data_IF_924448442530
#
_entry.id   IF_924448442530
#
_cell.length_a   1.000
_cell.length_b   1.000
_cell.length_c   1.000
_cell.angle_alpha   90.00
_cell.angle_beta   90.00
_cell.angle_gamma   90.00
#
_symmetry.space_group_name_H-M   'P 1'
#
loop_
_entity.id
_entity.type
_entity.pdbx_description
1 polymer ?
#
# COMPACT_ATOMS: atom_id res chain seq x y z
N UNK A 1 58.58 3.95 -63.42
CA UNK A 1 59.04 3.71 -62.13
C UNK A 1 58.67 5.19 -62.02
N UNK A 2 57.29 5.22 -60.75
CA UNK A 2 57.33 6.39 -60.12
C UNK A 2 57.95 6.60 -58.84
N UNK A 3 59.19 7.25 -58.78
CA UNK A 3 59.93 7.40 -57.74
C UNK A 3 58.81 8.79 -56.96
N UNK A 4 58.32 8.21 -55.08
CA UNK A 4 57.99 8.51 -54.44
C UNK A 4 58.86 9.24 -54.44
N UNK A 5 59.37 11.00 -54.03
CA UNK A 5 60.16 11.39 -53.32
C UNK A 5 59.72 11.33 -51.59
N UNK A 6 60.98 11.75 -51.00
CA UNK A 6 61.21 11.31 -49.87
C UNK A 6 59.77 12.30 -48.87
N UNK A 7 59.23 13.99 -49.69
CA UNK A 7 58.68 14.54 -48.97
C UNK A 7 57.43 13.96 -49.00
N UNK A 8 56.78 13.55 -50.06
CA UNK A 8 55.55 12.25 -50.13
C UNK A 8 55.02 11.39 -49.26
N UNK A 9 56.26 10.87 -48.93
CA UNK A 9 56.02 9.59 -48.07
C UNK A 9 56.01 10.01 -46.19
N UNK A 10 56.45 11.34 -45.87
CA UNK A 10 56.28 12.25 -44.84
C UNK A 10 55.18 12.77 -44.81
N UNK A 11 54.45 12.96 -45.71
CA UNK A 11 52.89 13.91 -45.29
C UNK A 11 51.78 12.52 -45.45
N UNK A 12 52.45 11.39 -46.05
CA UNK A 12 51.70 10.40 -45.95
C UNK A 12 51.41 9.66 -44.92
N UNK A 13 52.57 9.86 -44.00
CA UNK A 13 52.53 9.15 -42.67
C UNK A 13 52.02 10.12 -41.86
N UNK A 14 52.26 11.56 -41.67
CA UNK A 14 51.75 12.44 -40.74
C UNK A 14 50.33 12.67 -40.70
N UNK A 15 49.50 12.91 -42.26
CA UNK A 15 48.81 12.36 -42.40
C UNK A 15 47.36 11.15 -41.44
N UNK A 16 48.05 9.88 -41.92
CA UNK A 16 47.24 9.08 -41.39
C UNK A 16 47.44 8.96 -39.78
N UNK A 17 48.46 9.29 -38.90
CA UNK A 17 48.41 9.59 -37.81
C UNK A 17 47.35 10.24 -37.00
N UNK A 18 47.31 11.52 -38.14
CA UNK A 18 46.57 12.19 -37.67
C UNK A 18 44.99 11.93 -37.64
N UNK A 19 44.93 11.55 -39.10
CA UNK A 19 43.65 10.86 -39.35
C UNK A 19 43.00 9.33 -38.12
N UNK A 20 43.84 8.81 -38.04
CA UNK A 20 43.95 7.68 -37.55
C UNK A 20 43.41 8.13 -35.44
N UNK A 21 44.22 9.20 -35.03
CA UNK A 21 44.03 9.68 -33.47
C UNK A 21 42.40 10.53 -33.83
N UNK A 22 42.29 11.01 -34.73
CA UNK A 22 40.72 11.27 -35.06
C UNK A 22 39.72 10.69 -35.23
N UNK A 23 39.74 9.44 -35.90
CA UNK A 23 39.09 8.26 -35.33
C UNK A 23 38.78 7.45 -34.21
N UNK A 24 39.83 7.34 -33.91
CA UNK A 24 39.96 6.96 -32.43
C UNK A 24 39.01 7.82 -31.23
N UNK A 25 39.10 9.18 -31.28
CA UNK A 25 38.61 10.29 -30.86
C UNK A 25 36.60 10.26 -30.84
N UNK A 26 36.62 10.21 -32.31
CA UNK A 26 35.19 9.71 -32.42
C UNK A 26 34.69 8.52 -32.33
N UNK A 27 35.21 6.98 -32.38
CA UNK A 27 35.04 6.46 -31.52
C UNK A 27 34.66 6.36 -30.26
N UNK A 28 35.65 6.84 -29.47
CA UNK A 28 35.77 7.08 -27.99
C UNK A 28 34.33 7.35 -28.20
N UNK A 29 34.00 8.74 -28.55
CA UNK A 29 32.85 9.02 -28.39
C UNK A 29 31.51 8.88 -28.84
N UNK A 30 31.57 7.84 -29.61
CA UNK A 30 30.39 6.84 -30.10
C UNK A 30 30.06 6.29 -29.24
N UNK A 31 31.24 5.23 -28.44
CA UNK A 31 30.75 3.94 -27.33
C UNK A 31 30.19 4.60 -26.48
N UNK A 32 30.19 5.81 -25.75
CA UNK A 32 30.16 6.49 -24.87
C UNK A 32 28.83 6.67 -25.16
N UNK A 33 28.61 7.28 -26.39
CA UNK A 33 26.52 7.79 -26.50
C UNK A 33 26.12 6.18 -26.51
N UNK A 34 26.43 5.20 -27.07
CA UNK A 34 25.70 3.91 -27.10
C UNK A 34 25.52 3.38 -25.82
N UNK A 35 26.03 3.59 -25.11
CA UNK A 35 25.91 2.94 -22.97
C UNK A 35 24.60 3.91 -22.80
N UNK A 36 24.63 4.93 -22.65
CA UNK A 36 23.88 6.16 -22.33
C UNK A 36 22.79 5.74 -23.36
N UNK A 37 22.41 5.29 -24.26
CA UNK A 37 21.19 4.81 -25.33
C UNK A 37 20.33 3.43 -24.59
N UNK A 38 21.78 2.52 -24.60
CA UNK A 38 21.10 0.94 -23.87
C UNK A 38 20.38 1.33 -22.27
N UNK A 39 21.53 2.13 -21.58
CA UNK A 39 21.08 2.41 -20.00
C UNK A 39 19.51 2.98 -20.11
N UNK A 40 19.39 4.00 -20.76
CA UNK A 40 17.96 4.45 -20.83
C UNK A 40 16.60 3.87 -21.67
N UNK A 41 17.38 3.37 -22.59
CA UNK A 41 16.02 2.01 -23.09
C UNK A 41 16.11 1.18 -21.95
N UNK A 42 16.68 0.73 -21.49
CA UNK A 42 16.44 -0.41 -19.98
C UNK A 42 15.90 0.26 -18.98
N UNK A 43 16.17 1.72 -18.58
CA UNK A 43 15.41 2.50 -17.76
C UNK A 43 13.83 2.87 -17.98
N UNK A 44 13.55 3.20 -19.78
CA UNK A 44 12.56 3.05 -19.72
C UNK A 44 11.93 1.89 -20.18
N UNK A 45 12.23 1.02 -20.57
CA UNK A 45 11.30 -0.34 -20.61
C UNK A 45 10.52 -0.76 -19.06
N UNK A 46 9.49 0.00 -18.92
CA UNK A 46 8.78 -0.65 -17.87
C UNK A 46 8.72 -2.61 -18.09
N UNK A 47 9.21 -2.89 -16.54
CA UNK A 47 9.03 -4.20 -16.31
C UNK A 47 7.10 -4.52 -16.56
N UNK A 48 6.99 -5.85 -17.24
CA UNK A 48 5.68 -6.49 -17.48
C UNK A 48 5.17 -6.33 -15.80
N UNK A 49 4.24 -5.39 -15.21
CA UNK A 49 3.38 -4.96 -14.50
C UNK A 49 3.45 -6.25 -13.43
N UNK A 50 4.07 -6.35 -12.21
CA UNK A 50 4.05 -7.55 -11.49
C UNK A 50 2.73 -7.82 -11.07
N UNK A 51 2.55 -9.18 -12.15
CA UNK A 51 0.69 -9.71 -10.97
C UNK A 51 1.49 -10.04 -9.76
N UNK A 52 0.10 -9.94 -8.57
CA UNK A 52 0.17 -9.35 -7.26
C UNK A 52 0.73 -11.37 -6.79
N UNK A 53 1.69 -10.74 -6.85
CA UNK A 53 2.59 -12.22 -5.62
C UNK A 53 1.92 -12.78 -4.61
N UNK A 54 1.38 -13.70 -4.23
CA UNK A 54 0.89 -14.22 -3.12
C UNK A 54 1.32 -13.65 -1.96
N UNK A 55 0.85 -12.46 -1.61
CA UNK A 55 1.41 -12.11 -0.34
C UNK A 55 1.07 -12.88 1.00
N UNK A 56 0.73 -13.93 1.10
CA UNK A 56 0.12 -14.86 2.28
C UNK A 56 1.03 -15.93 2.04
N UNK A 57 2.04 -16.83 2.87
CA UNK A 57 2.87 -17.95 3.21
C UNK A 57 1.91 -18.97 2.87
N UNK A 58 2.39 -19.83 1.83
CA UNK A 58 1.60 -21.42 0.82
C UNK A 58 1.23 -22.08 1.84
N UNK A 59 1.84 -22.06 3.26
CA UNK A 59 1.14 -23.04 4.19
C UNK A 59 -0.69 -23.44 4.86
N UNK A 60 -1.39 -22.53 4.05
CA UNK A 60 -2.52 -22.52 4.08
C UNK A 60 -3.36 -23.62 3.07
N UNK A 61 -2.72 -24.17 2.29
CA UNK A 61 -3.37 -24.89 1.38
C UNK A 61 -3.13 -25.96 2.18
N UNK A 62 -4.61 -27.04 3.00
CA UNK A 62 -4.87 -27.87 2.48
C UNK A 62 -4.25 -29.11 3.83
N UNK A 63 -4.47 -29.38 5.11
CA UNK A 63 -4.75 -30.20 5.60
C UNK A 63 -5.99 -31.02 5.80
N UNK A 64 -6.15 -31.67 4.17
CA UNK A 64 -6.80 -33.09 3.60
C UNK A 64 -6.41 -34.46 3.56
N UNK A 65 -5.16 -34.51 3.81
CA UNK A 65 -4.67 -35.86 4.38
C UNK A 65 -5.34 -36.60 5.34
N UNK A 66 -6.17 -37.15 5.22
CA UNK A 66 -6.37 -38.43 6.06
C UNK A 66 -5.32 -39.34 6.76
N UNK A 67 -6.02 -38.98 8.46
CA UNK A 67 -5.42 -40.09 9.39
C UNK A 67 -5.51 -41.36 8.42
N UNK A 68 -3.81 -41.91 8.57
CA UNK A 68 -3.26 -42.95 8.94
C UNK A 68 -2.86 -42.93 10.22
N UNK A 69 -3.42 -43.32 10.99
CA UNK A 69 -3.11 -44.38 12.06
C UNK A 69 -2.67 -45.42 11.81
N UNK A 70 -1.36 -45.85 11.33
CA UNK A 70 -0.79 -46.92 11.66
C UNK A 70 -0.04 -47.03 12.97
N UNK A 71 -0.58 -47.82 13.43
CA UNK A 71 -0.47 -48.20 15.03
C UNK A 71 1.25 -48.76 14.53
N UNK A 72 2.19 -48.34 15.77
CA UNK A 72 3.40 -49.36 16.42
C UNK A 72 3.25 -49.11 17.86
N UNK A 73 2.72 -50.32 18.38
CA UNK A 73 2.65 -49.65 19.88
C UNK A 73 3.86 -50.43 20.27
N UNK A 74 4.65 -49.56 21.15
CA UNK A 74 5.80 -50.45 21.88
C UNK A 74 5.82 -49.62 23.43
N UNK A 75 5.11 -49.75 24.62
CA UNK A 75 5.21 -50.11 25.93
C UNK A 75 6.49 -49.91 26.54
N UNK A 76 6.60 -48.71 27.26
CA UNK A 76 6.80 -48.69 28.83
C UNK A 76 7.57 -47.73 29.52
N UNK A 77 7.03 -47.50 30.39
CA UNK A 77 7.12 -47.08 31.65
C UNK A 77 8.36 -45.51 31.68
N UNK A 78 7.95 -44.48 32.12
CA UNK A 78 8.41 -44.12 33.48
C UNK A 78 8.45 -42.25 33.81
N UNK A 79 7.50 -42.09 34.75
CA UNK A 79 7.21 -40.57 35.21
C UNK A 79 9.07 -39.90 35.41
N UNK A 80 9.01 -38.48 34.59
CA UNK A 80 9.43 -37.24 35.32
C UNK A 80 9.08 -35.80 34.83
N UNK A 81 8.45 -35.23 35.71
CA UNK A 81 8.05 -33.72 35.31
C UNK A 81 9.42 -33.33 35.04
N UNK A 82 9.93 -32.23 34.22
CA UNK A 82 10.55 -31.30 33.67
C UNK A 82 9.83 -29.52 33.61
N UNK A 83 9.99 -29.22 34.61
CA UNK A 83 9.74 -27.59 34.28
C UNK A 83 10.42 -26.57 33.21
N UNK A 84 9.85 -25.97 32.70
CA UNK A 84 10.17 -24.71 31.58
C UNK A 84 11.27 -23.95 32.05
N UNK A 85 11.72 -23.72 33.86
CA UNK A 85 12.84 -23.16 34.06
C UNK A 85 14.50 -23.59 33.98
N UNK A 86 14.41 -24.84 33.35
CA UNK A 86 15.38 -25.47 32.88
C UNK A 86 16.25 -25.44 31.43
N UNK A 87 15.08 -24.86 30.47
CA UNK A 87 15.48 -24.78 29.20
C UNK A 87 16.41 -23.05 29.05
N UNK A 88 15.74 -22.05 30.28
CA UNK A 88 16.40 -20.95 29.95
C UNK A 88 18.12 -20.54 30.69
N UNK A 89 18.41 -21.77 31.29
CA UNK A 89 19.80 -21.45 31.85
C UNK A 89 20.79 -21.92 30.58
N UNK A 90 20.60 -22.47 29.24
CA UNK A 90 20.99 -22.72 28.14
C UNK A 90 21.63 -21.73 27.33
N UNK A 91 20.76 -20.86 27.10
CA UNK A 91 21.07 -19.64 26.22
C UNK A 91 21.68 -18.38 26.38
N UNK A 92 22.25 -18.05 27.66
CA UNK A 92 23.10 -17.19 27.83
C UNK A 92 24.68 -17.16 27.78
N UNK A 93 24.83 -18.73 27.18
CA UNK A 93 26.19 -18.94 27.26
C UNK A 93 27.03 -18.96 25.78
N UNK A 94 26.24 -18.02 24.81
CA UNK A 94 26.58 -17.94 23.47
C UNK A 94 26.97 -16.44 23.15
N UNK A 95 27.81 -15.94 23.65
CA UNK A 95 28.21 -14.49 23.75
C UNK A 95 28.95 -14.47 22.08
N UNK A 96 28.63 -13.83 21.13
CA UNK A 96 28.99 -12.94 20.21
C UNK A 96 29.11 -11.53 19.76
N UNK A 97 30.02 -10.63 20.13
CA UNK A 97 30.44 -9.56 19.73
C UNK A 97 30.57 -9.31 18.16
N UNK A 98 29.98 -8.46 17.53
CA UNK A 98 30.07 -7.78 16.37
C UNK A 98 30.02 -5.81 16.63
N UNK A 99 30.93 -5.48 16.80
CA UNK A 99 31.85 -4.27 16.78
C UNK A 99 31.14 -3.26 15.13
N UNK A 100 30.51 -2.25 15.27
CA UNK A 100 30.26 -1.38 14.39
C UNK A 100 31.22 -0.17 14.02
N UNK A 101 31.80 -0.02 13.48
CA UNK A 101 32.53 1.05 12.87
C UNK A 101 32.04 2.39 12.89
N UNK A 102 32.56 3.14 13.71
CA UNK A 102 32.25 5.22 13.55
C UNK A 102 32.95 5.51 12.48
N UNK A 103 32.09 6.52 11.93
CA UNK A 103 32.56 7.43 10.95
C UNK A 103 31.89 8.83 11.35
N UNK A 104 32.88 9.71 11.04
CA UNK A 104 32.40 11.03 11.93
C UNK A 104 32.95 11.90 10.74
N UNK A 105 32.14 13.26 10.21
CA UNK A 105 32.24 14.61 9.35
C UNK A 105 31.41 15.29 9.22
N UNK A 106 30.66 15.88 9.81
CA UNK A 106 31.46 17.42 10.18
C UNK A 106 30.72 18.03 9.05
N UNK A 107 30.56 19.15 9.60
CA UNK A 107 29.62 20.39 9.02
C UNK A 107 30.14 21.56 8.15
N UNK A 108 29.25 22.44 7.25
CA UNK A 108 29.69 23.52 6.47
C UNK A 108 28.57 23.92 5.30
N UNK A 109 28.10 24.76 5.73
CA UNK A 109 26.95 25.39 5.40
C UNK A 109 27.68 27.00 4.39
N UNK A 110 27.10 27.56 3.83
CA UNK A 110 26.00 27.88 2.48
C UNK A 110 26.47 28.48 1.25
N UNK A 111 25.70 28.68 0.04
CA UNK A 111 25.50 29.37 -0.54
C UNK A 111 24.36 30.07 -1.17
N UNK A 112 24.40 31.18 -0.91
CA UNK A 112 23.37 31.88 -1.16
C UNK A 112 23.98 32.70 -3.18
N UNK A 113 23.28 32.87 -3.96
CA UNK A 113 22.85 33.84 -4.85
C UNK A 113 21.47 34.37 -4.88
N UNK A 114 21.24 35.43 -5.20
CA UNK A 114 20.13 36.36 -5.56
C UNK A 114 19.54 36.23 -6.94
N UNK A 115 18.33 36.41 -7.50
CA UNK A 115 17.31 37.70 -7.57
C UNK A 115 16.21 36.71 -8.91
N UNK A 116 15.54 37.78 -8.67
CA UNK A 116 14.30 38.23 -9.70
C UNK A 116 14.36 38.39 -11.05
N UNK A 117 13.30 37.84 -12.06
CA UNK A 117 12.51 39.10 -12.82
C UNK A 117 11.64 38.28 -13.59
N UNK A 118 10.60 39.07 -13.68
CA UNK A 118 8.84 38.63 -14.19
C UNK A 118 9.18 38.25 -15.51
N UNK A 119 8.07 37.31 -15.37
CA UNK A 119 6.79 37.31 -16.95
C UNK A 119 7.03 38.84 -17.42
N UNK A 120 6.34 38.59 -19.12
CA UNK A 120 5.41 39.18 -19.33
C UNK A 120 4.43 37.74 -19.89
N UNK A 121 3.29 37.75 -19.93
CA UNK A 121 2.32 37.17 -20.90
C UNK A 121 2.13 37.71 -22.03
N UNK A 122 1.82 36.48 -23.16
CA UNK A 122 0.41 36.74 -24.63
C UNK A 122 0.57 34.93 -24.79
N UNK A 123 -0.16 33.92 -24.76
CA UNK A 123 -1.66 33.99 -25.52
C UNK A 123 -1.45 33.88 -27.12
N UNK A 124 -1.28 33.05 -27.25
CA UNK A 124 -1.81 31.83 -28.53
C UNK A 124 -2.06 30.65 -28.38
N UNK A 125 -3.68 29.86 -28.94
CA UNK A 125 -4.30 29.20 -28.57
C UNK A 125 -4.05 27.99 -30.15
N UNK A 126 -3.73 27.04 -29.74
CA UNK A 126 -3.88 25.33 -30.18
C UNK A 126 -4.34 24.41 -29.28
N UNK A 127 -5.16 23.82 -29.99
CA UNK A 127 -5.85 22.80 -29.21
C UNK A 127 -4.89 21.58 -29.63
N UNK A 128 -4.05 20.98 -29.21
CA UNK A 128 -3.33 19.74 -29.61
C UNK A 128 -4.26 18.88 -28.76
N UNK A 129 -4.60 17.42 -29.53
CA UNK A 129 -5.10 16.47 -29.62
C UNK A 129 -4.66 15.54 -28.13
N UNK A 130 -5.41 15.10 -27.85
CA UNK A 130 -5.62 13.89 -26.90
C UNK A 130 -3.97 13.34 -26.51
N UNK A 131 -2.97 14.02 -25.80
CA UNK A 131 -2.40 13.43 -24.63
C UNK A 131 -3.19 11.74 -23.83
N UNK A 132 -2.62 10.70 -24.54
CA UNK A 132 -3.60 9.98 -23.72
C UNK A 132 -3.01 9.75 -22.59
N UNK A 133 -3.49 10.49 -21.42
CA UNK A 133 -3.23 10.11 -19.77
C UNK A 133 -3.18 8.73 -19.57
N UNK A 134 -1.24 8.25 -18.92
CA UNK A 134 -1.54 7.37 -18.58
C UNK A 134 -2.49 6.92 -17.73
N UNK A 135 -2.65 5.31 -17.76
CA UNK A 135 -3.78 5.22 -16.68
C UNK A 135 -3.37 5.33 -15.04
N UNK A 136 -3.44 6.15 -14.46
CA UNK A 136 -3.61 6.20 -12.91
C UNK A 136 -3.43 4.80 -12.28
N UNK A 137 -3.18 4.58 -11.27
CA UNK A 137 -2.61 3.63 -10.57
C UNK A 137 -3.25 4.02 -9.21
N UNK A 138 -4.58 3.70 -9.25
CA UNK A 138 -5.57 4.07 -8.06
C UNK A 138 -5.68 3.20 -6.92
N UNK A 139 -5.72 3.53 -5.61
CA UNK A 139 -5.35 2.35 -4.66
C UNK A 139 -6.60 2.64 -3.61
N UNK A 140 -7.96 1.75 -2.78
CA UNK A 140 -8.07 1.86 -1.49
C UNK A 140 -6.93 1.26 -0.55
N UNK A 141 -6.86 1.56 0.74
CA UNK A 141 -6.05 1.48 1.46
C UNK A 141 -6.93 0.86 3.14
N UNK A 142 -7.10 0.28 3.75
CA UNK A 142 -7.51 -0.32 4.83
C UNK A 142 -6.94 -0.85 6.07
N UNK A 143 -6.90 -0.92 7.22
CA UNK A 143 -6.38 -1.23 8.16
C UNK A 143 -7.41 -2.62 9.01
N UNK A 144 -6.44 -3.64 8.75
CA UNK A 144 -7.74 -4.67 9.53
C UNK A 144 -7.08 -4.64 11.36
N UNK A 145 -7.96 -4.46 12.15
CA UNK A 145 -7.19 -4.13 13.73
C UNK A 145 -8.40 -5.39 14.01
N UNK A 146 -9.49 -5.51 13.72
CA UNK A 146 -9.88 -7.32 13.96
C UNK A 146 -10.26 -7.93 12.95
N UNK A 147 -10.00 -9.32 13.19
CA UNK A 147 -11.08 -10.46 11.65
C UNK A 147 -12.16 -10.18 11.45
N UNK A 148 -12.94 -9.35 12.02
CA UNK A 148 -14.71 -9.60 11.62
C UNK A 148 -14.24 -8.38 10.48
N UNK A 149 -12.78 -7.06 10.87
CA UNK A 149 -13.15 -6.10 9.56
C UNK A 149 -12.66 -6.43 8.14
N UNK A 150 -13.12 -7.52 8.08
CA UNK A 150 -12.62 -8.29 6.58
C UNK A 150 -13.63 -8.22 6.28
N UNK A 151 -14.74 -9.03 6.42
CA UNK A 151 -16.71 -8.51 6.18
C UNK A 151 -16.84 -7.15 5.76
N UNK A 152 -16.47 -5.96 6.17
CA UNK A 152 -16.65 -4.69 6.37
C UNK A 152 -16.35 -4.34 4.61
N UNK A 153 -15.26 -4.86 4.99
CA UNK A 153 -14.22 -4.04 3.77
C UNK A 153 -14.37 -5.24 2.56
N UNK A 154 -15.28 -6.22 2.68
CA UNK A 154 -15.77 -7.31 1.25
C UNK A 154 -16.95 -7.01 1.15
N UNK A 155 -17.68 -5.99 1.92
CA UNK A 155 -19.45 -5.70 1.41
C UNK A 155 -18.50 -4.24 0.95
N UNK A 156 -17.72 -3.64 0.81
CA UNK A 156 -17.11 -2.66 0.18
C UNK A 156 -16.34 -2.80 -1.73
N UNK A 157 -15.98 -4.02 -1.30
CA UNK A 157 -15.13 -4.54 -2.43
C UNK A 157 -16.43 -5.02 -3.13
N UNK A 158 -17.00 -5.44 -3.13
CA UNK A 158 -18.90 -6.16 -3.95
C UNK A 158 -19.62 -5.13 -4.53
N UNK A 159 -19.44 -3.78 -3.67
CA UNK A 159 -20.25 -2.43 -4.04
C UNK A 159 -19.30 -1.62 -4.92
N UNK A 160 -17.94 -1.56 -4.92
CA UNK A 160 -17.16 -0.76 -5.13
C UNK A 160 -17.01 -1.41 -6.72
N UNK A 161 -16.47 -2.71 -7.18
CA UNK A 161 -16.63 -3.93 -8.25
C UNK A 161 -17.59 -3.59 -9.14
N UNK A 162 -19.07 -3.89 -8.78
CA UNK A 162 -19.95 -3.56 -9.06
C UNK A 162 -21.02 -2.24 -9.54
N UNK A 163 -20.12 -1.28 -9.48
CA UNK A 163 -20.90 -0.04 -10.35
C UNK A 163 -19.34 0.93 -10.51
N UNK A 164 -18.19 0.61 -10.23
CA UNK A 164 -17.49 1.96 -10.39
C UNK A 164 -17.38 2.47 -11.86
N UNK A 165 -17.21 3.42 -12.16
CA UNK A 165 -16.67 4.57 -13.66
C UNK A 165 -15.41 4.65 -13.44
N UNK A 166 -14.52 4.13 -12.65
CA UNK A 166 -13.14 4.81 -12.86
C UNK A 166 -12.67 3.95 -14.31
N UNK A 167 -11.51 4.64 -14.94
CA UNK A 167 -11.05 3.49 -15.98
C UNK A 167 -10.09 2.56 -15.79
N UNK A 168 -9.58 2.73 -14.55
CA UNK A 168 -8.39 1.28 -14.37
C UNK A 168 -9.38 1.20 -12.69
N UNK A 169 -8.90 -0.11 -12.93
CA UNK A 169 -10.16 -0.95 -11.74
C UNK A 169 -8.80 -0.40 -10.59
N UNK A 170 -9.03 0.21 -9.71
CA UNK A 170 -8.82 0.80 -8.35
C UNK A 170 -7.95 -0.69 -7.88
N UNK A 171 -6.59 -1.31 -6.97
CA UNK A 171 -6.33 -1.80 -5.87
C UNK A 171 -7.01 -1.33 -4.82
N UNK A 172 -7.20 -2.77 -4.18
CA UNK A 172 -7.54 -2.48 -2.69
C UNK A 172 -6.67 -3.48 -1.37
N UNK A 173 -6.26 -2.66 -0.97
CA UNK A 173 -4.87 -2.82 0.15
C UNK A 173 -5.24 -3.33 1.47
N UNK A 174 -4.96 -4.29 2.17
CA UNK A 174 -5.39 -4.42 3.50
C UNK A 174 -4.14 -4.30 4.18
N UNK A 175 -3.97 -3.80 5.06
CA UNK A 175 -2.73 -3.62 6.28
C UNK A 175 -3.24 -4.37 7.32
N UNK A 176 -2.80 -5.55 7.60
CA UNK A 176 -3.36 -6.60 8.91
C UNK A 176 -1.76 -6.68 9.72
N UNK A 177 -2.50 -7.21 10.97
CA UNK A 177 -1.15 -7.14 11.93
C UNK A 177 -0.68 -8.71 11.54
N UNK A 178 0.57 -9.20 11.55
CA UNK A 178 1.53 -10.25 11.49
C UNK A 178 1.49 -11.14 12.72
N UNK A 179 1.21 -10.78 13.79
CA UNK A 179 0.51 -11.14 14.86
C UNK A 179 -0.58 -12.67 14.50
N UNK A 180 -1.47 -12.32 13.40
CA UNK A 180 -2.52 -13.07 13.27
C UNK A 180 -1.73 -13.92 12.46
N UNK A 181 -0.69 -14.05 11.99
CA UNK A 181 0.17 -15.44 11.31
C UNK A 181 0.70 -16.20 12.45
N UNK A 182 1.31 -15.23 13.55
CA UNK A 182 1.43 -16.06 14.47
C UNK A 182 1.29 -16.81 15.45
N UNK A 183 0.24 -16.33 16.16
CA UNK A 183 -0.92 -16.61 17.28
C UNK A 183 -1.68 -17.82 16.44
N UNK A 184 -1.65 -19.06 17.42
CA UNK A 184 -2.27 -20.09 17.22
C UNK A 184 -4.06 -19.37 17.77
N UNK A 185 -4.80 -18.63 16.87
CA UNK A 185 -6.11 -19.00 16.90
C UNK A 185 -6.91 -19.37 16.06
N UNK A 186 -8.16 -20.25 16.30
CA UNK A 186 -8.76 -20.60 15.38
C UNK A 186 -9.70 -19.22 14.59
N UNK A 187 -9.86 -18.17 15.13
CA UNK A 187 -10.51 -16.78 14.04
C UNK A 187 -9.12 -16.74 13.46
N UNK A 188 -8.09 -16.24 13.89
CA UNK A 188 -7.02 -15.67 12.73
C UNK A 188 -6.48 -17.13 11.81
N UNK A 189 -6.66 -18.76 11.73
CA UNK A 189 -6.42 -19.40 10.44
C UNK A 189 -8.02 -19.09 10.11
N UNK A 190 -8.59 -19.24 9.99
CA UNK A 190 -10.31 -19.22 9.73
C UNK A 190 -10.12 -17.82 8.83
N UNK A 191 -9.56 -16.52 9.26
CA UNK A 191 -9.65 -15.63 8.60
C UNK A 191 -8.73 -15.93 7.41
N UNK A 192 -7.29 -16.10 7.88
CA UNK A 192 -6.19 -15.85 7.21
C UNK A 192 -6.42 -16.90 5.67
N UNK A 193 -7.37 -18.14 6.21
CA UNK A 193 -7.76 -19.05 5.09
C UNK A 193 -8.56 -18.28 4.05
N UNK A 194 -9.84 -17.44 4.76
CA UNK A 194 -10.96 -16.55 4.14
C UNK A 194 -10.01 -15.47 3.35
N UNK A 195 -8.88 -14.85 3.63
CA UNK A 195 -8.35 -13.59 2.82
C UNK A 195 -7.63 -13.90 1.70
N UNK A 196 -6.78 -15.30 1.53
CA UNK A 196 -6.49 -15.80 0.67
C UNK A 196 -7.86 -16.22 -0.55
N UNK A 197 -8.60 -17.03 0.18
CA UNK A 197 -9.52 -17.37 -0.75
C UNK A 197 -10.06 -16.19 -1.61
N UNK A 198 -10.03 -14.63 -1.21
CA UNK A 198 -10.58 -13.39 -1.60
C UNK A 198 -9.53 -12.81 -2.23
N UNK A 199 -8.12 -12.81 -2.06
CA UNK A 199 -6.75 -12.12 -2.86
C UNK A 199 -7.46 -13.34 -4.43
N UNK A 200 -7.42 -14.67 -4.43
CA UNK A 200 -7.39 -15.09 -5.87
C UNK A 200 -9.01 -14.80 -6.19
N UNK A 201 -9.85 -14.58 -5.65
CA UNK A 201 -11.10 -14.20 -6.27
C UNK A 201 -11.47 -12.62 -6.96
N UNK A 202 -10.77 -11.46 -5.99
CA UNK A 202 -11.32 -9.98 -6.02
C UNK A 202 -9.84 -9.19 -6.10
N UNK A 203 -9.08 -10.07 -6.39
CA UNK A 203 -7.14 -9.25 -6.47
C UNK A 203 -6.76 -8.82 -5.13
N UNK A 204 -7.35 -8.33 -3.67
CA UNK A 204 -6.89 -7.89 -2.96
C UNK A 204 -5.35 -8.33 -2.69
N UNK A 205 -4.87 -6.99 -2.43
CA UNK A 205 -3.72 -7.22 -1.76
C UNK A 205 -3.21 -7.22 -0.07
N UNK A 206 -2.44 -7.80 0.44
CA UNK A 206 -2.56 -8.27 1.72
C UNK A 206 -1.45 -7.53 2.48
N UNK A 207 -1.03 -6.84 3.36
CA UNK A 207 0.07 -6.35 3.71
C UNK A 207 0.48 -6.32 5.28
N UNK A 208 1.37 -7.24 5.39
CA UNK A 208 1.31 -8.03 7.06
C UNK A 208 2.48 -6.58 7.76
N UNK A 209 1.89 -5.91 8.34
CA UNK A 209 2.46 -5.29 9.24
C UNK A 209 2.86 -5.86 10.71
N UNK A 210 4.11 -5.05 10.96
CA UNK A 210 4.74 -5.50 12.17
C UNK A 210 4.66 -4.92 13.38
N UNK A 211 3.65 -5.74 14.61
CA UNK A 211 3.05 -4.86 15.48
C UNK A 211 3.93 -5.39 16.63
N UNK A 212 4.87 -3.97 17.62
CA UNK A 212 5.35 -4.11 18.40
C UNK A 212 4.49 -3.95 19.81
N UNK A 213 4.74 -4.85 20.90
CA UNK A 213 3.73 -5.16 22.01
C UNK A 213 3.34 -3.49 23.07
N UNK A 214 4.74 -2.70 22.71
CA UNK A 214 4.54 -1.44 23.44
C UNK A 214 4.05 -0.46 22.76
N UNK A 215 2.99 -0.13 21.63
CA UNK A 215 1.95 0.51 21.07
C UNK A 215 0.70 0.36 20.93
N UNK A 216 -0.25 1.33 20.55
CA UNK A 216 -1.46 1.30 19.60
C UNK A 216 -0.99 0.46 18.61
N UNK A 217 -1.78 -0.35 18.56
CA UNK A 217 -1.76 -1.26 17.15
C UNK A 217 -2.32 -0.56 16.07
N UNK A 218 -3.36 0.47 15.57
CA UNK A 218 -3.81 1.37 15.03
C UNK A 218 -3.13 2.28 14.72
N UNK A 219 -1.94 3.09 15.59
CA UNK A 219 -0.87 3.80 14.73
C UNK A 219 0.30 3.61 14.27
N UNK A 220 0.63 1.81 14.36
CA UNK A 220 1.54 1.15 14.07
C UNK A 220 1.18 0.91 12.69
N UNK A 221 -0.17 0.26 12.46
CA UNK A 221 -0.74 -0.08 10.91
C UNK A 221 -0.44 1.50 9.98
N UNK A 222 -0.78 2.74 10.55
CA UNK A 222 -1.43 3.62 9.69
C UNK A 222 0.18 4.22 9.93
N UNK A 223 0.98 3.87 10.62
CA UNK A 223 2.02 4.35 10.19
C UNK A 223 2.93 3.80 9.28
N UNK A 224 2.64 2.10 8.55
CA UNK A 224 2.90 1.68 7.71
C UNK A 224 2.44 2.88 6.28
N UNK A 225 1.60 3.22 6.09
CA UNK A 225 1.10 4.10 4.80
C UNK A 225 2.09 5.06 4.64
N UNK A 226 2.44 5.46 5.72
CA UNK A 226 3.50 6.55 5.69
C UNK A 226 5.24 6.28 5.13
N UNK A 227 5.47 5.48 5.71
CA UNK A 227 6.72 4.60 5.60
C UNK A 227 6.78 3.95 4.27
N UNK A 228 5.96 3.13 3.68
CA UNK A 228 5.86 2.50 3.05
C UNK A 228 6.23 2.97 1.22
N UNK A 229 6.80 2.26 0.62
CA UNK A 229 6.74 3.31 -0.77
C UNK A 229 5.83 2.47 -1.82
N UNK A 230 4.63 2.96 -1.63
CA UNK A 230 3.58 2.24 -2.53
C UNK A 230 3.65 2.67 -4.17
N UNK A 231 3.51 1.75 -4.88
CA UNK A 231 3.74 2.03 -6.34
C UNK A 231 2.02 2.70 -7.18
N UNK A 232 1.32 3.72 -6.37
CA UNK A 232 0.46 4.21 -6.80
C UNK A 232 0.60 5.57 -6.67
N UNK A 233 -0.26 6.34 -7.97
CA UNK A 233 -0.15 7.90 -8.11
C UNK A 233 -0.68 8.32 -6.92
N UNK A 234 -1.99 7.68 -6.79
CA UNK A 234 -2.91 8.36 -5.23
C UNK A 234 -3.77 6.78 -4.63
N UNK A 235 -3.60 6.66 -3.08
CA UNK A 235 -4.64 6.03 -2.65
C UNK A 235 -5.37 6.50 -1.48
N UNK A 236 -6.50 6.29 -1.59
CA UNK A 236 -7.65 6.90 -0.54
C UNK A 236 -7.88 5.72 0.65
N UNK A 237 -7.32 6.03 2.09
CA UNK A 237 -7.48 5.28 3.18
C UNK A 237 -8.73 5.94 3.82
N UNK A 238 -9.39 4.52 4.04
CA UNK A 238 -11.05 4.61 4.49
C UNK A 238 -10.73 3.69 6.07
N UNK A 239 -11.33 4.16 7.29
CA UNK A 239 -11.46 3.12 8.01
C UNK A 239 -12.53 2.31 7.91
N UNK A 240 -12.13 0.86 8.85
CA UNK A 240 -13.24 0.22 9.11
C UNK A 240 -13.58 0.09 9.91
N UNK A 241 -14.78 -0.44 10.53
CA UNK A 241 -15.80 -1.59 9.93
C UNK A 241 -16.71 0.28 8.93
N UNK A 242 -17.02 0.02 8.22
CA UNK A 242 -18.06 0.93 7.48
C UNK A 242 -18.71 0.41 6.08
N UNK A 243 -19.99 1.53 5.73
CA UNK A 243 -20.57 1.04 4.36
C UNK A 243 -20.38 2.29 3.72
N UNK A 244 -20.43 1.84 2.16
CA UNK A 244 -20.60 3.18 1.31
C UNK A 244 -21.64 3.33 0.87
N UNK A 245 -22.57 4.60 1.31
CA UNK A 245 -23.35 5.17 0.37
C UNK A 245 -23.34 5.71 -0.80
N UNK A 246 -22.17 6.55 -1.34
CA UNK A 246 -22.10 6.74 -2.71
C UNK A 246 -20.75 6.85 -3.30
N UNK A 247 -20.98 5.76 -4.27
CA UNK A 247 -19.34 5.60 -4.77
C UNK A 247 -18.89 6.07 -5.71
N UNK A 248 -20.17 6.74 -6.17
CA UNK A 248 -19.68 7.90 -7.35
C UNK A 248 -18.60 8.95 -6.38
N UNK A 249 -19.24 9.81 -5.35
CA UNK A 249 -18.25 10.89 -4.57
C UNK A 249 -16.97 9.82 -4.25
N UNK A 250 -16.81 8.63 -4.04
CA UNK A 250 -15.49 8.01 -3.47
C UNK A 250 -14.67 7.92 -4.90
N UNK A 251 -15.19 7.47 -5.93
CA UNK A 251 -14.40 7.10 -7.06
C UNK A 251 -14.19 8.64 -7.72
N UNK A 252 -14.78 9.76 -7.60
CA UNK A 252 -14.48 10.68 -7.85
C UNK A 252 -13.13 11.89 -6.99
N UNK A 253 -13.53 11.59 -5.61
CA UNK A 253 -12.66 12.01 -4.56
C UNK A 253 -11.01 10.94 -4.56
N UNK A 254 -11.14 10.28 -5.05
CA UNK A 254 -9.66 9.09 -5.34
C UNK A 254 -9.41 9.50 -6.89
N UNK A 255 -9.97 10.06 -7.60
CA UNK A 255 -9.47 10.43 -9.30
C UNK A 255 -9.00 11.74 -9.38
N UNK A 256 -9.50 12.53 -8.40
CA UNK A 256 -9.87 13.87 -8.16
C UNK A 256 -7.73 14.15 -8.13
N UNK A 257 -6.76 14.98 -8.51
CA UNK A 257 -5.70 15.60 -8.31
C UNK A 257 -5.66 16.20 -6.68
N UNK A 258 -5.07 15.66 -5.72
CA UNK A 258 -4.85 16.54 -4.69
C UNK A 258 -4.52 17.89 -4.53
N UNK A 259 -5.66 18.50 -3.76
CA UNK A 259 -5.44 20.17 -4.27
C UNK A 259 -5.24 20.49 -2.81
N UNK A 260 -4.43 21.89 -2.13
CA UNK A 260 -4.85 22.39 -1.22
C UNK A 260 -5.16 22.90 -0.45
N UNK A 261 -6.73 23.31 -1.50
CA UNK A 261 -8.38 23.55 -1.30
C UNK A 261 -9.05 22.31 -0.58
N UNK A 262 -8.60 20.89 -0.92
CA UNK A 262 -9.23 19.98 -0.62
C UNK A 262 -8.23 19.20 0.39
N UNK A 263 -7.45 19.22 0.29
CA UNK A 263 -6.35 17.83 1.00
C UNK A 263 -5.28 19.03 1.59
N UNK A 264 -4.83 18.58 2.78
CA UNK A 264 -3.66 19.73 3.24
C UNK A 264 -2.66 18.31 4.13
N UNK A 265 -1.72 18.47 4.03
CA UNK A 265 -0.48 17.22 4.78
C UNK A 265 -1.19 17.39 6.69
N UNK A 266 -1.26 15.88 6.81
CA UNK A 266 -1.31 15.36 8.04
C UNK A 266 -0.65 16.15 9.22
N UNK A 267 -1.07 16.97 10.23
CA UNK A 267 -1.02 17.37 11.52
C UNK A 267 -1.65 16.87 12.76
N UNK A 268 -1.37 17.22 13.96
CA UNK A 268 -1.90 17.35 15.08
C UNK A 268 -3.23 17.37 15.54
N UNK A 269 -3.78 18.25 14.44
CA UNK A 269 -5.36 18.44 14.01
C UNK A 269 -6.35 17.23 13.85
N UNK A 270 -5.51 15.90 13.09
CA UNK A 270 -5.75 14.85 12.17
C UNK A 270 -6.08 13.58 13.52
N UNK A 271 -5.61 14.13 14.55
CA UNK A 271 -5.78 12.92 15.71
C UNK A 271 -5.15 11.51 15.33
N UNK A 272 -5.45 10.51 16.87
CA UNK A 272 -5.00 9.64 16.33
C UNK A 272 -5.59 7.99 15.47
N UNK A 273 -6.77 8.23 15.18
CA UNK A 273 -7.65 7.63 14.56
C UNK A 273 -8.72 8.09 13.31
N UNK A 274 -7.54 8.94 12.51
CA UNK A 274 -8.82 9.10 11.33
C UNK A 274 -9.44 8.66 10.69
N UNK A 275 -10.33 8.80 9.88
CA UNK A 275 -11.89 8.57 9.28
C UNK A 275 -10.96 8.09 8.08
N UNK A 276 -10.42 9.04 7.01
CA UNK A 276 -10.16 9.36 5.98
C UNK A 276 -8.97 10.14 5.94
N UNK A 277 -7.88 9.81 4.62
CA UNK A 277 -6.47 10.23 4.24
C UNK A 277 -6.28 9.93 3.00
N UNK A 278 -5.76 10.47 2.66
CA UNK A 278 -5.16 10.61 0.96
C UNK A 278 -3.64 10.31 1.41
N UNK A 279 -3.23 9.74 0.67
CA UNK A 279 -1.79 9.12 -0.05
C UNK A 279 -1.59 10.06 -0.81
N UNK A 280 -0.54 10.19 -1.11
CA UNK A 280 0.14 10.45 -2.44
C UNK A 280 1.78 10.33 -2.19
N UNK A 281 2.53 10.56 -3.40
CA UNK A 281 3.89 10.39 -3.49
C UNK A 281 4.38 11.31 -3.00
N UNK A 282 3.93 12.23 -2.97
CA UNK A 282 4.11 13.69 -1.71
C UNK A 282 4.45 13.71 0.09
N UNK A 283 3.68 12.70 0.38
CA UNK A 283 3.23 12.14 1.71
C UNK A 283 1.68 11.88 1.74
N UNK A 284 1.43 11.62 3.51
CA UNK A 284 0.10 11.27 3.50
C UNK A 284 -0.43 12.86 3.97
N UNK A 285 -1.73 12.98 3.66
CA UNK A 285 -3.29 14.13 3.46
C UNK A 285 -3.99 14.25 4.48
N UNK A 286 -4.57 15.24 5.31
CA UNK A 286 -5.83 15.16 5.91
C UNK A 286 -6.78 15.74 5.08
N UNK A 287 -8.50 15.58 5.11
CA UNK A 287 -9.53 16.44 4.48
C UNK A 287 -9.16 17.77 4.86
N UNK A 288 -9.80 18.27 3.86
CA UNK A 288 -9.97 19.76 3.89
C UNK A 288 -11.92 20.50 3.68
N UNK A 289 -12.50 20.73 4.05
CA UNK A 289 -13.61 21.52 3.22
C UNK A 289 -14.52 20.11 3.08
N UNK A 290 -14.86 20.75 1.85
CA UNK A 290 -15.97 18.86 1.31
C UNK A 290 -15.56 17.75 1.51
N UNK A 291 -14.03 17.50 1.29
CA UNK A 291 -13.41 15.97 1.52
C UNK A 291 -13.75 15.67 3.50
N UNK A 292 -13.78 16.96 4.33
CA UNK A 292 -14.14 16.49 5.44
C UNK A 292 -15.23 15.59 5.64
N UNK A 293 -16.44 16.03 4.72
CA UNK A 293 -17.90 15.25 4.57
C UNK A 293 -17.88 13.78 4.11
N UNK A 294 -16.73 13.51 3.03
CA UNK A 294 -17.00 12.77 2.51
C UNK A 294 -17.20 11.08 3.23
N UNK A 295 -16.80 11.17 4.64
CA UNK A 295 -16.75 10.23 6.02
C UNK A 295 -17.62 10.77 6.42
N UNK A 296 -18.59 10.12 6.78
CA UNK A 296 -19.43 10.09 8.27
C UNK A 296 -19.13 9.16 9.09
N UNK A 297 -19.72 9.79 10.60
CA UNK A 297 -19.65 8.20 11.79
C UNK A 297 -20.98 8.14 12.07
N UNK A 298 -22.00 6.90 11.64
CA UNK A 298 -23.00 6.42 12.79
C UNK A 298 -23.25 6.84 13.97
N UNK A 299 -24.04 7.61 13.84
CA UNK A 299 -24.30 8.09 15.76
C UNK A 299 -25.64 7.94 16.44
N UNK A 300 -26.23 8.24 17.06
CA UNK A 300 -27.83 8.05 17.57
C UNK A 300 -28.57 9.29 17.21
N UNK A 301 -28.03 10.43 16.86
CA UNK A 301 -28.60 11.19 16.09
C UNK A 301 -28.34 11.06 14.65
N UNK A 302 -28.20 10.10 13.86
CA UNK A 302 -28.09 10.27 12.12
C UNK A 302 -29.04 10.91 11.72
N UNK A 303 -29.09 11.88 11.00
CA UNK A 303 -29.76 12.20 10.40
C UNK A 303 -29.53 12.25 8.91
N UNK A 304 -30.34 11.97 7.96
CA UNK A 304 -29.86 11.61 6.61
C UNK A 304 -30.10 13.10 5.76
N UNK A 305 -30.77 14.39 6.13
CA UNK A 305 -30.47 15.79 6.09
C UNK A 305 -29.20 16.37 6.33
N UNK A 306 -28.30 15.73 7.64
CA UNK A 306 -27.38 16.29 7.92
C UNK A 306 -26.05 15.61 6.93
N UNK A 307 -26.54 14.25 7.49
CA UNK A 307 -24.86 13.78 6.63
C UNK A 307 -25.33 12.72 5.06
N UNK A 308 -26.36 13.45 4.41
CA UNK A 308 -26.62 13.40 3.10
C UNK A 308 -25.64 13.66 2.04
N UNK A 309 -24.48 14.13 2.14
CA UNK A 309 -23.63 14.54 2.00
C UNK A 309 -22.30 12.95 1.70
N UNK A 310 -22.40 12.37 2.89
CA UNK A 310 -21.29 11.40 3.01
C UNK A 310 -21.62 10.87 1.80
N UNK A 311 -20.36 9.93 1.74
CA UNK A 311 -19.97 9.21 0.62
C UNK A 311 -19.83 7.68 1.29
N UNK A 312 -19.44 7.54 2.49
CA UNK A 312 -19.04 6.18 3.39
C UNK A 312 -19.18 6.82 4.99
N UNK A 313 -19.81 5.56 5.91
CA UNK A 313 -20.23 5.71 6.52
C UNK A 313 -19.56 4.52 7.57
N UNK A 314 -19.14 5.25 8.89
CA UNK A 314 -18.02 4.55 9.52
C UNK A 314 -19.61 3.89 10.53
N UNK A 315 -19.43 2.54 10.82
CA UNK A 315 -20.00 1.80 11.86
C UNK A 315 -19.71 1.53 13.11
N UNK A 316 -19.69 2.48 14.39
CA UNK A 316 -18.75 2.40 15.49
C UNK A 316 -19.85 1.68 16.62
N UNK A 317 -19.61 0.46 16.79
CA UNK A 317 -20.81 -0.42 17.73
C UNK A 317 -20.80 0.75 19.16
N UNK A 318 -19.59 0.98 19.14
CA UNK A 318 -19.50 1.89 20.80
C UNK A 318 -19.73 3.11 21.06
N UNK A 319 -20.45 3.58 19.87
CA UNK A 319 -21.14 4.80 19.83
C UNK A 319 -22.41 4.61 19.56
N UNK A 320 -23.28 3.18 19.17
CA UNK A 320 -24.24 3.11 18.87
C UNK A 320 -25.28 2.67 20.53
N UNK A 321 -24.52 2.02 21.16
CA UNK A 321 -25.43 1.01 22.77
C UNK A 321 -25.79 2.48 23.36
N UNK A 322 -25.62 3.47 22.95
CA UNK A 322 -26.24 4.74 23.88
C UNK A 322 -27.56 5.44 23.36
N UNK A 323 -27.93 4.90 22.16
CA UNK A 323 -29.40 5.20 21.54
C UNK A 323 -30.39 4.46 21.99
N UNK A 324 -31.61 5.29 22.45
CA UNK A 324 -32.50 4.51 23.34
C UNK A 324 -33.92 4.03 22.28
N UNK A 325 -34.51 3.01 22.70
CA UNK A 325 -35.43 2.25 22.13
C UNK A 325 -36.09 2.79 21.19
N UNK A 326 -36.01 3.83 20.33
CA UNK A 326 -36.58 4.30 19.23
C UNK A 326 -35.75 3.37 17.67
N UNK A 327 -36.97 3.44 16.38
CA UNK A 327 -36.35 2.69 15.83
C UNK A 327 -35.61 4.39 14.46
N UNK A 328 -34.76 4.48 14.94
CA UNK A 328 -33.89 5.56 14.52
C UNK A 328 -33.24 4.91 12.81
N UNK A 329 -33.39 6.11 12.03
CA UNK A 329 -32.26 5.79 10.75
C UNK A 329 -31.49 5.20 10.58
N UNK A 330 -30.14 5.53 11.84
CA UNK A 330 -28.76 4.90 12.70
C UNK A 330 -29.76 3.47 12.30
N UNK A 331 -30.50 3.21 12.84
CA UNK A 331 -30.98 1.34 13.24
C UNK A 331 -30.86 0.62 11.92
N UNK A 332 -32.02 1.35 10.89
CA UNK A 332 -32.11 1.02 9.25
C UNK A 332 -30.79 0.85 8.55
N UNK A 333 -29.95 1.91 8.72
CA UNK A 333 -28.46 1.59 8.10
C UNK A 333 -27.55 0.91 8.79
N UNK A 334 -27.37 0.55 10.39
CA UNK A 334 -26.61 -0.36 10.87
C UNK A 334 -27.53 -2.70 10.35
N UNK A 335 -28.76 -2.07 10.35
CA UNK A 335 -29.21 -3.23 9.83
C UNK A 335 -28.27 -3.67 8.58
N UNK A 336 -28.95 -2.99 7.55
CA UNK A 336 -28.40 -2.98 6.30
C UNK A 336 -26.85 -3.41 5.93
N UNK A 337 -26.49 -2.83 7.19
CA UNK A 337 -24.82 -2.68 6.90
C UNK A 337 -24.34 -4.49 7.61
N UNK A 338 -25.31 -4.55 8.22
CA UNK A 338 -24.82 -5.86 9.18
C UNK A 338 -25.57 -7.26 8.01
N UNK A 339 -26.83 -7.20 7.29
CA UNK A 339 -26.97 -8.13 6.38
C UNK A 339 -26.13 -8.06 5.42
N UNK A 340 -25.91 -6.82 4.56
CA UNK A 340 -24.65 -6.64 3.80
C UNK A 340 -23.41 -7.89 4.62
N UNK A 341 -22.73 -7.84 5.45
CA UNK A 341 -21.46 -8.22 6.18
C UNK A 341 -22.00 -9.55 6.06
N UNK A 342 -23.09 -10.30 7.02
CA UNK A 342 -23.47 -11.64 6.68
C UNK A 342 -23.35 -12.59 5.27
N UNK A 343 -24.00 -11.40 4.55
CA UNK A 343 -24.37 -11.88 2.99
C UNK A 343 -23.15 -12.05 2.30
N UNK A 344 -22.10 -11.41 2.63
CA UNK A 344 -20.83 -11.73 1.89
C UNK A 344 -19.70 -12.59 3.01
N UNK A 345 -19.56 -12.74 3.83
CA UNK A 345 -18.57 -13.81 5.19
C UNK A 345 -19.94 -14.79 5.54
N UNK A 346 -20.87 -15.64 5.10
CA UNK A 346 -21.54 -16.58 4.76
C UNK A 346 -20.76 -17.68 4.84
N UNK A 347 -20.36 -18.18 5.99
CA UNK A 347 -20.18 -19.43 6.15
C UNK A 347 -18.15 -19.58 6.09
N UNK A 348 -17.87 -18.24 6.24
CA UNK A 348 -16.39 -17.81 6.62
C UNK A 348 -15.60 -18.59 7.80
N UNK A 349 -16.66 -18.45 9.12
CA UNK A 349 -16.10 -18.85 10.33
C UNK A 349 -16.14 -17.73 10.82
N UNK A 350 -15.76 -16.07 10.25
CA UNK A 350 -15.62 -15.32 11.03
C UNK A 350 -16.27 -14.10 11.76
N UNK A 351 -17.96 -14.07 11.15
CA UNK A 351 -19.01 -13.47 11.58
C UNK A 351 -19.49 -14.68 13.15
N UNK A 352 -19.19 -14.26 14.50
CA UNK A 352 -19.60 -15.34 15.51
C UNK A 352 -21.02 -15.90 15.22
N UNK A 353 -21.06 -17.03 15.80
CA UNK A 353 -22.94 -17.26 15.74
C UNK A 353 -23.83 -16.41 16.08
N UNK A 354 -23.18 -15.58 16.89
CA UNK A 354 -24.47 -14.63 17.90
C UNK A 354 -24.27 -13.29 17.74
N UNK A 355 -24.17 -12.51 15.93
CA UNK A 355 -23.53 -11.33 15.58
C UNK A 355 -25.03 -11.21 14.89
#
# INVERSE_FOLDING_TARGET
MVLLTSSAVSVALSGGVVCMFTFLLFLSGYTLQQQTVRSLQEAIRRPPEPKPVPTLPPQFHDINETVAIDGESVQDDQRTGLTVAQAIDKLERLGGSVQVPVVVQDDGQPSMLDSSEAAPTSSESHPMAGGASLPQRLAYMFTLSEPSDVCSILLFVKQQRGSSRLPSEPSIILLYPVTWERETSVLYTSTLKFMRELQELHGLVYHPVQINGAGNMNAQLLGELQWHRWEYDQALYLRSPGIVLKRKALDDALASPASRKSWAPVDSSTGDNPELLLWTPNGLQSPRREMRRLVAVADADWDEARYGDAAYVLIDRDNLDGAGHGETVSQALVHKFEEGRRSVCAGSGILGSSA
#
